data_IF_397906534898
#
_entry.id   IF_397906534898
#
_cell.length_a   1.000
_cell.length_b   1.000
_cell.length_c   1.000
_cell.angle_alpha   90.00
_cell.angle_beta   90.00
_cell.angle_gamma   90.00
#
_symmetry.space_group_name_H-M   'P 1'
#
loop_
_entity.id
_entity.type
_entity.pdbx_description
1 polymer ?
#
# COMPACT_ATOMS: atom_id res chain seq x y z
N UNK A 1 8.84 19.06 6.67
CA UNK A 1 9.05 17.23 6.53
C UNK A 1 10.55 16.99 5.42
N UNK A 2 10.98 15.96 5.66
CA UNK A 2 12.06 15.62 4.54
C UNK A 2 11.70 14.82 3.23
N UNK A 3 11.67 15.30 1.88
CA UNK A 3 11.41 14.72 0.62
C UNK A 3 12.46 14.38 -0.15
N UNK A 4 12.61 13.67 -0.82
CA UNK A 4 11.38 12.06 -0.22
C UNK A 4 11.39 12.16 1.01
N UNK A 5 10.67 11.61 1.83
CA UNK A 5 10.44 11.01 2.86
C UNK A 5 11.24 9.40 3.02
N UNK A 6 11.25 8.53 1.93
CA UNK A 6 12.44 7.42 2.23
C UNK A 6 12.42 7.26 0.84
N UNK A 7 13.98 6.39 0.65
CA UNK A 7 14.33 5.41 -0.31
C UNK A 7 14.84 4.55 -0.13
N UNK A 8 14.64 3.58 -0.61
CA UNK A 8 15.14 2.05 -0.76
C UNK A 8 16.99 1.95 -0.59
N UNK A 9 17.75 2.10 0.36
CA UNK A 9 18.87 1.91 -0.27
C UNK A 9 19.69 1.00 -1.02
N UNK A 10 18.62 -0.57 -1.42
CA UNK A 10 19.18 -1.38 -1.75
C UNK A 10 18.88 -1.80 -3.31
N UNK A 11 17.81 -1.54 -3.84
CA UNK A 11 17.37 -1.43 -5.13
C UNK A 11 17.11 0.31 -5.92
N UNK A 12 16.40 0.68 -4.39
CA UNK A 12 15.73 2.21 -5.26
C UNK A 12 14.54 2.28 -5.61
N UNK A 13 13.75 0.91 -4.83
CA UNK A 13 12.20 0.64 -5.69
C UNK A 13 11.32 0.87 -4.32
N UNK A 14 11.22 1.57 -3.46
CA UNK A 14 10.26 1.37 -2.23
C UNK A 14 8.45 2.07 -3.19
N UNK A 15 7.92 1.18 -3.17
CA UNK A 15 6.36 0.91 -3.78
C UNK A 15 5.44 0.68 -2.49
N UNK A 16 4.34 0.92 -2.57
CA UNK A 16 3.20 0.41 -1.96
C UNK A 16 3.66 0.39 -0.31
N UNK A 17 3.47 1.50 0.49
CA UNK A 17 4.29 1.40 1.75
C UNK A 17 2.78 0.97 2.49
N UNK A 18 2.82 0.24 3.59
CA UNK A 18 2.27 0.14 4.94
C UNK A 18 3.19 0.63 6.08
N UNK A 19 2.20 2.07 6.87
CA UNK A 19 2.58 2.32 8.15
C UNK A 19 2.05 1.56 9.38
N UNK A 20 3.04 0.93 10.04
CA UNK A 20 2.27 0.31 10.86
C UNK A 20 3.35 0.41 12.79
N UNK A 21 2.33 0.38 13.61
CA UNK A 21 3.10 0.53 15.07
C UNK A 21 3.95 -0.70 15.32
N UNK A 22 5.13 -1.05 15.58
CA UNK A 22 5.53 -2.09 16.15
C UNK A 22 5.25 -2.24 17.73
N UNK A 23 4.97 -2.91 18.07
CA UNK A 23 4.37 -2.82 19.95
C UNK A 23 5.42 -3.21 20.59
N UNK A 24 6.37 -4.35 20.06
CA UNK A 24 7.72 -4.88 21.13
C UNK A 24 8.98 -3.68 20.80
N UNK A 25 9.06 -3.13 19.44
CA UNK A 25 10.03 -2.21 19.30
C UNK A 25 9.81 -0.87 19.93
N UNK A 26 8.27 -0.51 19.87
CA UNK A 26 8.38 1.10 20.58
C UNK A 26 8.38 1.50 18.87
N UNK A 27 8.53 1.38 17.72
CA UNK A 27 8.69 2.32 16.68
C UNK A 27 7.85 2.26 15.60
N UNK A 28 7.85 3.23 14.81
CA UNK A 28 6.86 3.13 13.23
C UNK A 28 7.34 2.35 12.53
N UNK A 29 7.31 1.47 12.07
CA UNK A 29 7.39 0.86 10.75
C UNK A 29 6.92 1.05 9.32
N UNK A 30 8.15 1.17 8.69
CA UNK A 30 7.28 0.97 7.40
C UNK A 30 7.35 0.00 6.46
N UNK A 31 6.60 -0.87 6.06
CA UNK A 31 6.82 -2.16 5.00
C UNK A 31 6.44 -1.79 3.49
N UNK A 32 7.03 -2.14 2.92
CA UNK A 32 6.92 -2.09 1.24
C UNK A 32 7.34 -2.96 0.61
N UNK A 33 6.17 -2.83 -0.57
CA UNK A 33 7.01 -3.91 -1.77
C UNK A 33 8.69 -3.09 -2.08
N UNK A 34 9.54 -3.64 -2.01
CA UNK A 34 10.45 -3.68 -2.37
C UNK A 34 11.62 -4.34 -4.05
N UNK A 35 10.62 -3.46 -5.01
CA UNK A 35 10.57 -3.27 -6.44
C UNK A 35 12.33 -3.11 -6.70
N UNK A 36 12.93 -4.04 -7.38
CA UNK A 36 14.24 -4.70 -8.17
C UNK A 36 14.67 -3.74 -9.06
N UNK A 37 14.73 -2.41 -8.67
CA UNK A 37 14.89 -1.17 -10.24
C UNK A 37 16.18 -1.71 -11.13
N UNK A 38 17.17 -1.71 -10.06
CA UNK A 38 18.33 -1.95 -10.24
C UNK A 38 19.16 -3.20 -10.84
N UNK A 39 17.98 -4.15 -10.75
CA UNK A 39 18.51 -6.13 -11.05
C UNK A 39 18.03 -5.77 -12.27
N UNK A 40 18.96 -6.85 -13.23
CA UNK A 40 18.60 -7.29 -14.39
C UNK A 40 17.65 -7.89 -14.81
N UNK A 41 16.98 -7.59 -16.27
CA UNK A 41 15.22 -8.54 -16.49
C UNK A 41 14.97 -7.94 -17.18
N UNK A 42 13.85 -8.65 -18.46
CA UNK A 42 13.12 -8.19 -19.19
C UNK A 42 12.08 -7.27 -18.75
N UNK A 43 11.27 -6.87 -19.48
CA UNK A 43 9.93 -6.01 -19.46
C UNK A 43 9.92 -6.11 -18.21
N UNK A 44 8.71 -6.63 -17.15
CA UNK A 44 8.12 -6.19 -16.16
C UNK A 44 9.06 -6.88 -14.93
N UNK A 45 10.09 -7.52 -15.07
CA UNK A 45 10.83 -8.53 -14.30
C UNK A 45 11.00 -7.74 -12.76
N UNK A 46 11.52 -6.63 -12.77
CA UNK A 46 11.82 -5.82 -12.06
C UNK A 46 11.08 -5.74 -11.05
N UNK A 47 9.63 -5.43 -11.08
CA UNK A 47 8.55 -5.70 -10.38
C UNK A 47 8.46 -6.79 -9.88
N UNK A 48 8.80 -8.16 -10.22
CA UNK A 48 8.48 -9.24 -9.68
C UNK A 48 9.65 -9.77 -8.72
N UNK A 49 9.54 -10.79 -8.09
CA UNK A 49 10.65 -11.19 -6.99
C UNK A 49 11.24 -10.35 -6.04
N UNK A 50 10.30 -9.58 -5.60
CA UNK A 50 10.13 -8.56 -4.56
C UNK A 50 9.79 -9.11 -3.14
N UNK A 51 10.74 -8.70 -2.05
CA UNK A 51 10.60 -8.66 -1.01
C UNK A 51 9.80 -7.65 -0.33
N UNK A 52 9.70 -8.01 1.20
CA UNK A 52 8.92 -6.52 1.23
C UNK A 52 9.80 -6.30 2.17
N UNK A 53 10.34 -4.50 1.92
CA UNK A 53 11.35 -3.76 2.90
C UNK A 53 10.97 -3.33 4.04
N UNK A 54 11.77 -3.28 4.53
CA UNK A 54 11.63 -2.26 6.07
C UNK A 54 12.42 -1.55 6.20
N UNK A 55 11.95 0.04 7.03
CA UNK A 55 12.59 0.68 7.48
C UNK A 55 11.80 1.08 8.77
N UNK A 56 12.74 1.70 9.52
CA UNK A 56 12.21 1.93 10.98
C UNK A 56 12.41 3.51 11.29
N UNK A 57 11.04 4.09 12.30
CA UNK A 57 11.33 5.22 13.10
C UNK A 57 11.03 5.69 14.06
N UNK A 58 11.91 6.17 15.02
CA UNK A 58 12.12 6.36 16.28
C UNK A 58 11.70 7.83 16.74
N UNK A 59 11.13 8.67 15.61
CA UNK A 59 11.19 9.90 15.96
C UNK A 59 9.62 10.67 15.71
N UNK A 60 8.82 9.33 15.10
CA UNK A 60 7.38 9.79 15.24
C UNK A 60 7.34 10.24 13.64
N UNK A 61 7.91 8.97 12.75
CA UNK A 61 8.04 9.35 10.87
C UNK A 61 8.98 10.48 10.06
N UNK A 62 9.84 11.04 11.50
CA UNK A 62 10.52 12.55 10.65
C UNK A 62 11.52 11.41 10.01
N UNK A 63 12.24 10.86 10.36
CA UNK A 63 13.40 10.02 9.64
C UNK A 63 12.85 8.57 9.62
N UNK A 64 13.39 7.70 8.55
CA UNK A 64 13.28 6.56 8.28
C UNK A 64 14.88 5.66 8.24
N UNK A 65 15.30 4.55 8.74
CA UNK A 65 16.36 3.98 8.45
C UNK A 65 16.09 2.21 8.17
N UNK A 66 16.22 2.36 7.04
CA UNK A 66 16.36 0.92 6.11
C UNK A 66 16.85 -0.04 7.11
N UNK A 67 15.77 -1.52 7.79
CA UNK A 67 16.19 -2.39 8.47
C UNK A 67 16.33 -3.81 7.75
N UNK A 68 16.03 -3.76 6.46
CA UNK A 68 16.14 -5.30 5.93
C UNK A 68 14.91 -5.76 4.96
N UNK A 69 14.69 -7.04 4.59
CA UNK A 69 13.51 -7.45 4.55
C UNK A 69 12.61 -8.43 5.32
N UNK A 70 11.47 -8.86 5.22
CA UNK A 70 10.64 -9.46 5.87
C UNK A 70 11.70 -10.97 5.15
N UNK A 71 11.54 -11.76 6.68
CA UNK A 71 12.06 -13.32 5.77
C UNK A 71 10.87 -14.13 6.48
N UNK A 72 10.99 -15.16 5.77
CA UNK A 72 10.19 -16.43 6.11
C UNK A 72 8.82 -16.67 5.42
N UNK A 73 8.95 -15.37 4.61
CA UNK A 73 7.85 -15.49 4.06
C UNK A 73 7.48 -16.53 2.51
N UNK A 74 8.16 -17.22 2.55
CA UNK A 74 8.02 -18.08 0.83
C UNK A 74 7.87 -19.23 1.72
N UNK A 75 6.44 -20.02 0.54
CA UNK A 75 5.50 -20.77 0.91
C UNK A 75 5.90 -22.18 0.05
N UNK A 76 6.91 -22.30 -0.87
CA UNK A 76 7.61 -22.64 -1.78
C UNK A 76 8.73 -22.59 -1.97
N UNK A 77 9.20 -23.56 -3.07
CA UNK A 77 11.29 -23.18 -3.12
C UNK A 77 10.69 -22.29 -4.68
N UNK A 78 11.49 -21.54 -4.40
CA UNK A 78 12.02 -20.58 -5.58
C UNK A 78 12.33 -19.20 -5.16
N UNK A 79 12.55 -17.79 -5.78
CA UNK A 79 12.21 -16.73 -5.59
C UNK A 79 10.91 -16.21 -6.05
N UNK A 80 10.17 -15.73 -5.05
CA UNK A 80 8.43 -15.37 -5.28
C UNK A 80 8.58 -13.76 -5.35
N UNK A 81 7.64 -13.33 -5.26
CA UNK A 81 7.16 -12.13 -5.51
C UNK A 81 6.42 -11.83 -4.19
N UNK A 82 6.37 -10.97 -3.57
CA UNK A 82 5.81 -10.22 -2.11
C UNK A 82 5.18 -8.58 -2.86
N UNK A 83 4.10 -8.36 -2.63
CA UNK A 83 3.59 -7.00 -3.22
C UNK A 83 2.09 -6.58 -2.10
N UNK A 84 2.34 -5.17 -1.94
CA UNK A 84 1.44 -4.46 -1.20
C UNK A 84 1.03 -4.69 -0.03
N UNK A 85 1.77 -5.06 0.97
CA UNK A 85 0.78 -5.98 2.32
C UNK A 85 0.09 -5.20 3.18
N UNK A 86 -0.82 -5.72 3.70
CA UNK A 86 -2.03 -5.05 4.44
C UNK A 86 -1.24 -5.79 5.67
N UNK A 87 -1.58 -4.87 6.51
CA UNK A 87 -0.85 -5.12 8.27
C UNK A 87 -1.76 -4.61 8.82
N UNK A 88 -2.71 -5.47 9.73
CA UNK A 88 -3.51 -4.78 10.81
C UNK A 88 -3.13 -5.50 12.03
N UNK A 89 -3.48 -4.96 13.46
CA UNK A 89 -3.49 -5.33 14.66
C UNK A 89 -4.24 -5.77 15.40
N UNK A 90 -4.72 -7.23 15.87
CA UNK A 90 -5.80 -7.44 16.63
C UNK A 90 -5.29 -8.48 17.60
N UNK A 91 -6.18 -8.54 18.84
CA UNK A 91 -6.13 -9.33 19.57
C UNK A 91 -4.85 -9.90 19.91
N UNK A 92 -3.51 -9.17 19.80
CA UNK A 92 -2.50 -9.44 20.42
C UNK A 92 -1.59 -10.41 19.14
N UNK A 93 -1.94 -9.80 18.02
CA UNK A 93 -1.08 -10.24 16.56
C UNK A 93 -1.15 -9.42 15.55
N UNK A 94 -0.65 -9.40 14.88
CA UNK A 94 0.16 -8.35 13.47
C UNK A 94 -0.74 -9.68 12.52
N UNK A 95 -1.87 -8.98 12.08
CA UNK A 95 -2.27 -10.42 10.66
C UNK A 95 -1.50 -9.84 9.52
N UNK A 96 -1.08 -9.65 7.93
CA UNK A 96 -0.62 -9.53 7.34
C UNK A 96 -1.53 -9.90 5.86
N UNK A 97 -1.36 -9.54 5.39
CA UNK A 97 -2.12 -9.67 3.98
C UNK A 97 -1.66 -9.34 3.00
N UNK A 98 -0.96 -10.51 2.01
CA UNK A 98 -0.08 -9.84 0.48
C UNK A 98 -0.52 -10.60 -0.38
N UNK A 99 -0.38 -9.75 -1.61
CA UNK A 99 -0.30 -9.92 -2.87
C UNK A 99 0.87 -11.06 -3.04
N UNK A 100 0.63 -12.21 -4.09
CA UNK A 100 1.69 -13.39 -4.18
C UNK A 100 1.54 -13.89 -5.78
N UNK A 101 2.54 -13.91 -5.90
CA UNK A 101 2.72 -14.54 -7.78
C UNK A 101 4.51 -15.58 -7.78
N UNK A 102 4.38 -16.31 -7.76
CA UNK A 102 5.20 -17.35 -8.13
C UNK A 102 6.19 -17.35 -8.88
N UNK A 103 7.66 -16.91 -8.48
CA UNK A 103 8.56 -16.71 -9.47
C UNK A 103 8.69 -15.07 -10.18
N UNK A 104 9.32 -14.99 -10.92
CA UNK A 104 9.80 -14.25 -11.95
C UNK A 104 9.42 -13.71 -13.34
N UNK A 105 7.84 -13.10 -13.45
CA UNK A 105 7.68 -12.99 -14.71
C UNK A 105 8.29 -11.87 -15.71
N UNK A 106 8.68 -12.35 -16.54
CA UNK A 106 8.79 -10.95 -17.25
C UNK A 106 7.54 -10.05 -18.20
N UNK A 107 6.91 -10.48 -17.89
CA UNK A 107 5.34 -10.16 -18.41
C UNK A 107 4.14 -10.16 -17.67
N UNK A 108 3.45 -9.48 -17.84
CA UNK A 108 1.72 -9.60 -16.88
C UNK A 108 0.80 -11.01 -17.07
N UNK A 109 1.02 -11.22 -18.22
CA UNK A 109 -0.44 -11.86 -18.63
C UNK A 109 0.56 -13.80 -18.67
N UNK A 110 -1.01 -14.91 -17.94
CA UNK A 110 -0.43 -15.81 -17.63
C UNK A 110 -0.13 -16.23 -16.16
N UNK A 111 -0.08 -15.62 -15.44
CA UNK A 111 0.31 -15.94 -14.12
C UNK A 111 -0.64 -15.20 -12.99
N UNK A 112 -0.72 -16.31 -12.09
CA UNK A 112 -2.11 -16.04 -10.58
C UNK A 112 -1.45 -15.08 -9.83
N UNK A 113 -2.05 -14.11 -9.29
CA UNK A 113 -2.17 -13.10 -8.13
C UNK A 113 -2.97 -14.12 -7.26
N UNK A 114 -2.47 -14.59 -6.17
CA UNK A 114 -3.06 -15.27 -4.99
C UNK A 114 -2.46 -13.77 -3.82
N UNK A 115 -3.78 -13.91 -3.10
CA UNK A 115 -3.86 -13.41 -1.58
C UNK A 115 -3.14 -14.21 -0.42
N UNK A 116 -2.51 -14.27 0.24
CA UNK A 116 -1.81 -15.08 1.12
C UNK A 116 -2.06 -14.20 2.51
N UNK A 117 -2.27 -14.55 3.98
CA UNK A 117 -2.28 -14.71 4.94
C UNK A 117 -1.39 -15.30 6.30
N UNK A 118 -0.68 -14.19 6.86
CA UNK A 118 0.52 -14.28 8.10
C UNK A 118 -0.12 -13.69 9.31
N UNK A 119 0.19 -14.24 10.21
CA UNK A 119 0.54 -14.08 11.57
C UNK A 119 1.72 -13.48 11.73
N UNK A 120 1.99 -12.31 12.80
CA UNK A 120 3.27 -12.25 13.43
C UNK A 120 2.83 -11.87 15.00
N UNK A 121 3.73 -12.14 15.89
CA UNK A 121 3.80 -11.98 17.56
C UNK A 121 4.58 -10.28 17.29
N UNK A 122 5.36 -9.41 16.33
CA UNK A 122 6.62 -8.81 16.23
C UNK A 122 6.97 -8.16 15.05
N UNK A 123 6.09 -8.83 14.17
CA UNK A 123 6.58 -8.03 12.71
C UNK A 123 7.50 -8.62 12.18
N UNK A 124 8.14 -9.37 12.74
CA UNK A 124 9.42 -10.27 12.14
C UNK A 124 9.39 -11.84 11.73
N UNK A 125 8.74 -12.28 12.74
CA UNK A 125 8.47 -13.97 13.12
C UNK A 125 7.29 -13.94 12.62
N UNK A 126 6.66 -14.39 11.20
CA UNK A 126 5.61 -14.59 10.21
C UNK A 126 4.94 -16.14 10.03
N UNK A 127 4.52 -16.16 10.23
CA UNK A 127 3.48 -17.72 10.36
C UNK A 127 2.29 -17.86 9.07
N UNK A 128 2.70 -18.52 8.06
CA UNK A 128 1.76 -18.99 7.02
C UNK A 128 0.51 -19.25 7.78
N UNK A 129 -0.59 -18.35 7.24
CA UNK A 129 -2.17 -19.39 8.05
C UNK A 129 -3.06 -19.74 6.50
N UNK A 130 -3.27 -18.96 5.57
CA UNK A 130 -3.54 -19.65 4.50
C UNK A 130 -3.46 -18.76 3.23
N UNK A 131 -3.79 -19.57 1.98
CA UNK A 131 -4.02 -18.33 0.59
C UNK A 131 -5.61 -18.40 0.60
N UNK A 132 -6.12 -17.20 0.95
CA UNK A 132 -7.29 -17.00 0.66
C UNK A 132 -8.10 -17.32 -0.69
N UNK A 133 -9.58 -17.67 -0.84
CA UNK A 133 -10.30 -18.13 -2.05
C UNK A 133 -11.37 -16.94 -1.42
N UNK A 134 -10.75 -16.07 -2.93
CA UNK A 134 -11.59 -15.02 -3.48
C UNK A 134 -12.30 -14.98 -4.43
N UNK A 135 -12.66 -13.78 -5.48
CA UNK A 135 -13.58 -14.14 -6.08
C UNK A 135 -12.82 -14.25 -7.59
N UNK A 136 -11.64 -14.69 -7.53
CA UNK A 136 -10.66 -14.90 -8.66
C UNK A 136 -9.19 -14.98 -8.26
N UNK A 137 -8.46 -15.79 -9.29
CA UNK A 137 -7.10 -16.27 -8.99
C UNK A 137 -5.87 -14.83 -10.11
N UNK A 138 -6.82 -13.54 -10.13
CA UNK A 138 -5.95 -12.58 -10.29
C UNK A 138 -6.33 -11.28 -9.08
N UNK A 139 -5.94 -11.35 -7.93
CA UNK A 139 -6.60 -10.52 -6.85
C UNK A 139 -4.91 -9.85 -6.45
N UNK A 140 -5.42 -8.73 -5.17
CA UNK A 140 -3.84 -8.07 -4.94
C UNK A 140 -4.48 -6.92 -4.76
N UNK A 141 -3.77 -6.32 -3.44
CA UNK A 141 -3.99 -4.91 -2.87
C UNK A 141 -5.04 -4.92 -2.07
N UNK A 142 -4.73 -5.63 -1.13
CA UNK A 142 -5.97 -6.03 -0.18
C UNK A 142 -5.70 -4.74 1.11
N UNK A 143 -6.80 -4.05 1.69
CA UNK A 143 -6.91 -2.83 3.01
C UNK A 143 -8.18 -4.09 3.52
N UNK A 144 -8.03 -3.64 4.94
CA UNK A 144 -9.22 -4.27 6.17
C UNK A 144 -9.22 -3.33 6.92
N UNK A 145 -10.84 -3.12 7.35
CA UNK A 145 -10.98 -2.28 8.11
C UNK A 145 -12.18 -3.30 9.01
N UNK A 146 -11.55 -2.51 10.20
CA UNK A 146 -13.41 -2.98 11.43
C UNK A 146 -14.91 -2.44 10.89
N UNK A 147 -15.58 -3.75 11.24
CA UNK A 147 -17.24 -3.11 10.69
C UNK A 147 -18.40 -2.84 11.87
N UNK A 148 -18.98 -1.55 11.61
CA UNK A 148 -19.88 -1.30 12.78
C UNK A 148 -20.64 -2.48 13.87
N UNK A 149 -20.59 -3.18 12.86
CA UNK A 149 -21.56 -4.44 13.34
C UNK A 149 -20.24 -5.78 13.90
N UNK A 150 -19.73 -5.54 14.31
CA UNK A 150 -18.58 -6.19 14.35
C UNK A 150 -17.52 -7.17 12.87
N UNK A 151 -16.50 -7.76 14.02
CA UNK A 151 -16.11 -8.12 12.40
C UNK A 151 -15.28 -7.60 11.10
N UNK A 152 -14.58 -7.69 10.05
CA UNK A 152 -14.24 -7.02 9.26
C UNK A 152 -14.52 -7.02 7.75
N UNK A 153 -14.09 -6.01 7.22
CA UNK A 153 -14.61 -6.29 5.65
C UNK A 153 -13.00 -6.05 5.10
N UNK A 154 -12.34 -6.67 3.91
CA UNK A 154 -11.50 -6.46 3.36
C UNK A 154 -12.32 -5.70 1.84
N UNK A 155 -11.49 -4.98 1.59
CA UNK A 155 -11.51 -4.62 -0.63
C UNK A 155 -9.92 -5.02 -1.17
N UNK A 156 -9.60 -5.30 -2.08
CA UNK A 156 -8.95 -5.75 -2.72
C UNK A 156 -9.35 -5.78 -4.69
N UNK A 157 -8.50 -5.21 -5.20
CA UNK A 157 -8.54 -5.40 -6.62
C UNK A 157 -8.51 -6.57 -6.95
N UNK A 158 -9.64 -7.06 -8.33
CA UNK A 158 -9.82 -8.01 -8.85
C UNK A 158 -9.63 -8.03 -10.35
N UNK A 159 -8.28 -8.51 -10.99
CA UNK A 159 -7.81 -8.04 -12.37
C UNK A 159 -8.74 -9.03 -13.15
N UNK A 160 -9.45 -9.81 -13.23
CA UNK A 160 -10.30 -10.54 -14.05
C UNK A 160 -11.44 -10.27 -13.52
N UNK A 161 -12.22 -8.95 -13.13
CA UNK A 161 -13.30 -8.39 -12.62
C UNK A 161 -13.23 -7.02 -12.95
N UNK A 162 -11.87 -6.86 -14.00
CA UNK A 162 -12.09 -5.28 -14.57
C UNK A 162 -11.24 -4.34 -13.77
N UNK A 163 -10.08 -5.19 -13.05
CA UNK A 163 -9.35 -4.15 -12.39
C UNK A 163 -10.46 -3.09 -11.12
N UNK A 164 -11.10 -3.67 -10.97
CA UNK A 164 -12.17 -2.75 -9.67
C UNK A 164 -12.18 -3.62 -7.90
N UNK A 165 -12.39 -2.56 -7.35
CA UNK A 165 -12.55 -3.07 -5.73
C UNK A 165 -13.80 -4.18 -5.67
N UNK A 166 -13.34 -5.49 -5.03
CA UNK A 166 -14.44 -6.52 -4.87
C UNK A 166 -13.81 -6.08 -2.98
N UNK A 167 -14.93 -6.88 -2.60
CA UNK A 167 -15.13 -7.01 -0.78
C UNK A 167 -14.93 -8.47 -0.73
N UNK A 168 -14.89 -8.97 0.73
CA UNK A 168 -14.74 -10.04 1.25
C UNK A 168 -14.58 -9.60 2.69
N UNK A 169 -15.88 -9.96 3.41
CA UNK A 169 -16.27 -9.88 5.34
C UNK A 169 -15.67 -11.04 5.95
N UNK A 170 -15.06 -11.12 7.24
CA UNK A 170 -14.93 -11.99 8.35
C UNK A 170 -14.96 -11.59 9.64
N UNK A 171 -15.61 -12.44 10.50
CA UNK A 171 -15.47 -12.57 11.80
C UNK A 171 -14.54 -12.50 12.51
N UNK A 172 -13.15 -13.83 12.00
CA UNK A 172 -12.28 -13.88 12.48
C UNK A 172 -10.79 -13.64 12.33
N UNK A 173 -10.97 -12.65 11.05
CA UNK A 173 -9.55 -12.89 10.11
C UNK A 173 -9.24 -13.29 9.33
N UNK A 174 -9.51 -14.79 9.35
CA UNK A 174 -8.61 -16.16 9.30
C UNK A 174 -9.87 -16.88 7.94
N UNK A 175 -11.34 -16.56 7.77
CA UNK A 175 -12.17 -16.99 7.20
C UNK A 175 -12.75 -15.79 6.48
N UNK A 176 -12.89 -15.90 5.02
CA UNK A 176 -13.25 -14.75 4.18
C UNK A 176 -14.40 -14.95 3.07
N UNK A 177 -15.59 -14.12 3.34
CA UNK A 177 -16.61 -14.52 1.99
C UNK A 177 -16.82 -13.40 1.49
N UNK A 178 -16.51 -13.66 0.44
CA UNK A 178 -16.88 -12.85 -0.59
C UNK A 178 -18.44 -11.93 -1.02
N UNK A 179 -17.83 -10.67 -1.04
CA UNK A 179 -19.73 -9.91 -0.49
C UNK A 179 -19.84 -9.14 -2.46
N UNK A 180 -18.29 -9.39 -3.01
CA UNK A 180 -19.23 -8.69 -4.47
C UNK A 180 -18.15 -7.40 -4.20
N UNK A 181 -18.56 -7.00 -5.81
CA UNK A 181 -17.93 -5.55 -6.41
C UNK A 181 -18.24 -4.65 -5.17
N UNK A 182 -17.28 -3.51 -5.17
CA UNK A 182 -17.74 -2.53 -4.27
C UNK A 182 -17.87 -1.23 -5.04
N UNK A 183 -16.61 -0.86 -6.04
CA UNK A 183 -16.56 0.22 -6.95
C UNK A 183 -16.54 -0.50 -8.32
N UNK A 184 -16.53 -0.19 -9.06
CA UNK A 184 -17.20 -0.88 -10.90
C UNK A 184 -16.59 0.47 -11.54
N UNK A 185 -16.77 1.50 -11.42
CA UNK A 185 -16.07 3.11 -12.08
C UNK A 185 -15.33 2.25 -12.73
N UNK A 186 -13.91 3.52 -13.31
CA UNK A 186 -12.45 3.04 -13.89
C UNK A 186 -11.79 1.99 -13.52
N UNK A 187 -11.07 1.06 -14.06
CA UNK A 187 -10.01 0.46 -13.28
C UNK A 187 -9.13 0.45 -12.36
N UNK A 188 -8.93 0.28 -11.68
CA UNK A 188 -7.47 0.67 -9.99
C UNK A 188 -7.45 -0.11 -9.51
N UNK A 189 -6.49 0.43 -8.89
CA UNK A 189 -5.87 -0.80 -7.84
C UNK A 189 -5.41 -0.12 -6.23
N UNK A 190 -4.95 -0.19 -5.16
CA UNK A 190 -4.57 0.14 -3.85
C UNK A 190 -5.71 0.52 -3.03
N UNK A 191 -6.55 -0.13 -2.87
CA UNK A 191 -7.54 0.55 -1.76
C UNK A 191 -7.28 0.56 -0.43
N UNK A 192 -7.11 1.49 -0.05
CA UNK A 192 -7.09 2.03 1.44
C UNK A 192 -8.42 2.41 2.16
N UNK A 193 -8.93 2.19 2.82
CA UNK A 193 -9.98 2.44 3.90
C UNK A 193 -9.96 2.84 5.42
N UNK A 194 -10.07 4.01 5.53
CA UNK A 194 -9.60 4.88 6.73
C UNK A 194 -10.94 5.68 7.62
N UNK A 195 -11.38 5.86 8.59
CA UNK A 195 -12.24 6.63 9.24
C UNK A 195 -11.84 7.89 9.72
N UNK A 196 -12.41 9.19 9.29
CA UNK A 196 -11.58 10.81 8.80
C UNK A 196 -12.90 11.62 8.91
N UNK A 197 -13.44 12.25 10.51
CA UNK A 197 -13.88 13.60 10.53
C UNK A 197 -15.21 12.79 10.60
N UNK A 198 -15.98 11.94 11.40
CA UNK A 198 -17.10 11.47 11.20
C UNK A 198 -17.51 10.43 9.83
N UNK A 199 -16.67 10.49 8.78
CA UNK A 199 -17.04 9.69 7.76
C UNK A 199 -15.91 8.40 7.28
N UNK A 200 -16.59 7.63 6.59
CA UNK A 200 -15.14 6.39 5.72
C UNK A 200 -14.90 6.80 4.86
N UNK A 201 -13.81 7.07 4.54
CA UNK A 201 -12.99 7.45 3.20
C UNK A 201 -12.40 6.16 2.62
N UNK A 202 -12.36 5.72 1.24
CA UNK A 202 -11.52 5.07 0.53
C UNK A 202 -11.01 5.63 -0.52
N UNK A 203 -9.47 5.73 -0.82
CA UNK A 203 -8.58 5.85 -1.58
C UNK A 203 -8.48 4.49 -2.78
N UNK A 204 -8.65 5.07 -3.87
CA UNK A 204 -7.78 4.02 -4.41
C UNK A 204 -6.58 5.03 -5.98
N UNK A 205 -5.85 3.50 -6.05
CA UNK A 205 -4.78 4.29 -7.52
C UNK A 205 -5.62 4.15 -8.52
N UNK A 206 -5.79 5.27 -9.61
CA UNK A 206 -6.47 5.21 -10.96
C UNK A 206 -5.15 5.24 -12.02
N UNK A 207 -3.99 5.23 -11.59
CA UNK A 207 -3.09 5.77 -12.31
C UNK A 207 -3.26 7.09 -13.07
N UNK A 208 -3.53 7.91 -12.58
CA UNK A 208 -3.50 9.58 -12.62
C UNK A 208 -4.01 10.09 -11.12
N UNK A 209 -3.23 9.64 -10.10
CA UNK A 209 -3.52 9.81 -8.55
C UNK A 209 -4.76 9.33 -8.03
N UNK A 210 -5.32 9.66 -6.99
CA UNK A 210 -6.04 8.55 -6.01
C UNK A 210 -7.34 9.17 -5.64
N UNK A 211 -8.55 8.03 -6.44
CA UNK A 211 -9.73 8.53 -6.50
C UNK A 211 -10.57 8.25 -5.59
N UNK A 212 -10.85 9.54 -4.95
CA UNK A 212 -11.72 9.51 -3.00
C UNK A 212 -13.21 8.99 -3.47
N UNK A 213 -13.41 8.49 -2.54
CA UNK A 213 -14.76 7.86 -1.80
C UNK A 213 -15.06 8.20 -0.37
N UNK A 214 -16.11 8.37 -0.35
CA UNK A 214 -16.94 8.56 1.02
C UNK A 214 -18.10 7.54 1.24
N UNK A 215 -18.16 7.63 2.56
CA UNK A 215 -19.14 6.30 2.99
C UNK A 215 -19.18 6.60 4.49
N UNK A 216 -20.85 6.57 4.66
CA UNK A 216 -21.17 6.54 6.26
C UNK A 216 -21.48 5.23 6.80
N UNK A 217 -21.05 4.00 6.33
CA UNK A 217 -21.97 2.68 6.35
C UNK A 217 -20.98 1.70 6.34
N UNK A 218 -19.88 1.64 5.40
CA UNK A 218 -19.03 1.18 4.51
C UNK A 218 -19.48 0.10 3.46
N UNK A 219 -20.95 0.19 3.19
CA UNK A 219 -21.47 -0.57 2.27
C UNK A 219 -21.61 0.55 0.95
N UNK A 220 -22.21 1.67 1.81
CA UNK A 220 -22.76 2.64 0.11
C UNK A 220 -21.39 3.61 0.21
N UNK A 221 -20.42 3.28 -1.23
CA UNK A 221 -19.70 4.67 -1.60
C UNK A 221 -19.99 5.76 -2.72
N UNK A 222 -19.76 7.17 -2.07
CA UNK A 222 -20.03 8.02 -3.13
C UNK A 222 -18.62 8.43 -3.24
N UNK A 223 -18.43 8.71 -4.36
CA UNK A 223 -17.10 9.13 -4.98
C UNK A 223 -17.43 10.73 -4.89
N UNK A 224 -15.93 11.30 -4.48
CA UNK A 224 -15.73 12.47 -3.36
C UNK A 224 -14.96 12.92 -4.30
N UNK A 225 -13.51 13.08 -4.86
CA UNK A 225 -12.97 13.90 -5.97
C UNK A 225 -11.76 12.96 -6.22
N UNK A 226 -10.85 13.21 -6.27
CA UNK A 226 -9.56 12.98 -6.98
C UNK A 226 -8.48 13.67 -6.21
N UNK A 227 -7.05 13.16 -5.90
CA UNK A 227 -6.75 13.57 -4.63
C UNK A 227 -4.73 12.91 -5.52
N UNK A 228 -3.51 14.06 -4.77
CA UNK A 228 -2.69 13.36 -5.63
C UNK A 228 -2.32 13.35 -7.01
N UNK A 229 -3.57 14.02 -7.92
CA UNK A 229 -3.38 13.68 -9.14
C UNK A 229 -2.57 14.77 -10.27
N UNK A 230 -1.75 15.68 -9.25
CA UNK A 230 -1.19 17.24 -10.00
C UNK A 230 0.19 17.07 -9.41
N UNK A 231 1.39 17.55 -10.40
CA UNK A 231 2.70 17.54 -9.80
C UNK A 231 2.63 18.29 -8.43
N UNK A 232 4.16 18.29 -7.64
CA UNK A 232 4.27 18.53 -6.13
C UNK A 232 5.96 19.48 -6.74
N UNK A 233 6.34 20.33 -5.54
CA UNK A 233 7.06 21.09 -6.17
C UNK A 233 8.14 20.29 -4.86
N UNK A 234 8.20 19.64 -4.16
CA UNK A 234 9.00 18.93 -3.56
C UNK A 234 9.73 18.01 -4.17
N UNK A 235 11.36 17.32 -3.71
CA UNK A 235 12.08 16.55 -4.50
C UNK A 235 11.13 15.07 -4.27
N UNK A 236 11.41 14.35 -5.38
CA UNK A 236 10.97 13.28 -5.94
C UNK A 236 9.24 12.79 -5.90
N UNK A 237 9.13 13.96 -5.64
CA UNK A 237 7.24 14.44 -5.53
C UNK A 237 6.69 15.16 -6.61
N UNK A 238 7.64 15.14 -7.82
CA UNK A 238 7.27 15.67 -9.29
C UNK A 238 6.08 15.09 -10.38
N UNK A 239 5.85 13.46 -10.02
CA UNK A 239 4.29 13.39 -10.59
C UNK A 239 3.43 12.83 -9.87
N UNK A 240 2.48 12.46 -10.44
CA UNK A 240 1.60 11.74 -9.68
C UNK A 240 1.98 10.82 -8.53
N UNK A 241 0.98 10.89 -7.26
CA UNK A 241 1.21 9.90 -6.25
C UNK A 241 0.11 8.84 -6.63
N UNK A 242 1.26 7.53 -6.47
CA UNK A 242 0.46 6.17 -6.36
C UNK A 242 0.14 5.67 -5.19
N UNK A 243 -0.05 3.99 -5.33
CA UNK A 243 -0.82 3.61 -4.05
C UNK A 243 -0.18 4.16 -2.30
N UNK A 244 -1.26 4.10 -2.08
CA UNK A 244 -0.75 4.80 -0.95
C UNK A 244 -1.53 4.04 0.59
N UNK A 245 -0.95 4.34 1.48
CA UNK A 245 -1.12 4.30 3.07
C UNK A 245 -1.84 5.25 3.95
N UNK A 246 -3.00 5.31 4.69
CA UNK A 246 -3.66 6.49 5.31
C UNK A 246 -3.39 6.22 6.72
N UNK A 247 -2.40 6.84 7.95
CA UNK A 247 -2.47 6.76 9.06
C UNK A 247 -3.27 7.92 9.90
N UNK A 248 -4.27 7.95 10.88
CA UNK A 248 -5.45 8.61 11.34
C UNK A 248 -4.73 8.60 12.72
N UNK A 249 -4.91 9.93 13.50
CA UNK A 249 -4.57 9.79 15.16
C UNK A 249 -5.50 10.64 15.46
N UNK A 250 -6.61 10.65 15.87
CA UNK A 250 -7.79 11.73 16.45
C UNK A 250 -7.83 12.47 15.12
N UNK A 251 -7.89 14.01 15.42
CA UNK A 251 -8.12 14.71 14.20
C UNK A 251 -6.94 15.28 13.58
N UNK A 252 -5.72 14.36 13.49
CA UNK A 252 -4.67 14.12 12.46
C UNK A 252 -4.55 13.00 11.18
N UNK A 253 -4.65 13.22 10.13
CA UNK A 253 -4.25 12.33 9.18
C UNK A 253 -3.21 12.23 8.12
N UNK A 254 -2.48 11.34 7.70
CA UNK A 254 -1.42 11.75 7.07
C UNK A 254 -1.50 10.76 5.61
N UNK A 255 -1.01 10.61 4.42
CA UNK A 255 -1.56 9.66 3.86
C UNK A 255 0.49 9.71 3.42
N UNK A 256 0.66 8.00 3.06
CA UNK A 256 1.77 7.95 2.56
C UNK A 256 1.82 7.31 1.31
N UNK A 257 2.39 8.02 0.03
CA UNK A 257 2.74 7.08 -1.38
C UNK A 257 3.70 7.44 -1.58
N UNK A 258 3.78 6.01 -2.48
CA UNK A 258 5.03 6.23 -3.53
C UNK A 258 4.75 7.19 -4.85
N UNK A 259 6.09 7.76 -5.86
CA UNK A 259 6.26 8.45 -6.60
C UNK A 259 6.93 7.49 -7.64
N UNK A 260 6.72 7.43 -8.65
CA UNK A 260 7.95 7.70 -9.76
C UNK A 260 8.41 9.03 -10.47
N UNK A 261 9.57 9.43 -9.58
CA UNK A 261 9.94 10.81 -10.34
C UNK A 261 10.86 11.14 -11.35
N UNK A 262 11.45 10.06 -12.05
CA UNK A 262 11.70 10.05 -13.10
C UNK A 262 10.71 10.09 -14.66
N UNK A 263 9.49 9.89 -14.16
CA UNK A 263 8.47 9.99 -15.21
C UNK A 263 7.34 10.97 -15.37
N UNK A 264 8.51 12.09 -15.32
CA UNK A 264 7.91 13.25 -15.58
C UNK A 264 7.49 13.88 -17.11
N UNK A 265 7.58 12.12 -18.38
CA UNK A 265 7.03 12.58 -19.49
C UNK A 265 8.47 12.79 -20.39
N UNK A 266 9.59 13.11 -19.92
CA UNK A 266 10.82 13.14 -20.65
C UNK A 266 11.82 12.13 -20.67
N UNK A 267 11.62 10.95 -20.22
CA UNK A 267 12.23 9.56 -19.89
C UNK A 267 12.32 9.23 -21.37
N UNK A 268 13.76 8.50 -21.77
CA UNK A 268 13.97 8.20 -22.55
C UNK A 268 14.80 6.08 -21.96
N UNK A 269 14.27 5.76 -22.11
CA UNK A 269 13.72 4.18 -21.74
C UNK A 269 15.06 3.28 -22.55
N UNK A 270 15.31 3.70 -23.30
CA UNK A 270 16.38 3.29 -24.64
C UNK A 270 17.70 2.82 -23.66
N UNK A 271 18.02 3.62 -22.33
CA UNK A 271 19.13 3.67 -21.67
C UNK A 271 19.55 3.23 -20.53
N UNK A 272 20.28 2.19 -20.06
CA UNK A 272 20.04 1.81 -18.92
C UNK A 272 19.78 3.36 -17.47
N UNK A 273 20.61 4.46 -17.83
CA UNK A 273 19.67 5.49 -17.03
C UNK A 273 18.55 5.60 -17.10
N UNK A 274 18.30 5.90 -18.06
CA UNK A 274 16.69 5.99 -18.52
C UNK A 274 15.65 5.14 -18.09
N UNK A 275 16.45 3.77 -18.05
CA UNK A 275 15.18 2.93 -17.37
C UNK A 275 14.82 2.82 -15.76
N UNK A 276 16.46 3.23 -15.57
CA UNK A 276 16.64 3.07 -13.63
C UNK A 276 15.50 4.39 -13.60
N UNK A 277 15.85 5.43 -13.83
CA UNK A 277 14.68 7.01 -13.99
C UNK A 277 13.12 6.41 -14.15
N UNK A 278 12.76 5.61 -15.11
CA UNK A 278 11.40 5.21 -15.43
C UNK A 278 10.88 4.18 -14.21
N UNK A 279 11.48 3.61 -13.48
CA UNK A 279 11.73 2.42 -12.64
C UNK A 279 11.59 3.07 -10.70
N UNK A 280 12.71 3.73 -10.75
CA UNK A 280 12.64 4.76 -9.11
C UNK A 280 11.67 4.67 -8.48
N UNK A 281 11.75 4.52 -7.39
CA UNK A 281 10.61 5.08 -6.33
C UNK A 281 10.70 5.52 -5.23
N UNK A 282 9.94 6.68 -5.02
CA UNK A 282 10.51 6.96 -3.43
C UNK A 282 9.37 7.26 -2.89
N UNK A 283 9.08 7.22 -1.16
CA UNK A 283 8.04 7.55 -0.82
C UNK A 283 8.00 8.78 -0.02
N UNK A 284 6.54 9.55 0.00
CA UNK A 284 6.32 10.51 -0.11
C UNK A 284 5.24 10.93 1.05
N UNK A 285 5.32 11.90 1.75
CA UNK A 285 4.02 11.77 2.89
C UNK A 285 3.73 13.41 2.64
N UNK A 286 2.01 13.28 2.97
CA UNK A 286 1.01 14.66 3.08
C UNK A 286 0.48 14.23 4.05
N UNK A 287 -0.05 15.60 4.40
CA UNK A 287 -1.37 15.63 5.73
C UNK A 287 -3.05 15.66 4.82
N UNK A 288 -3.42 15.13 5.11
CA UNK A 288 -4.89 14.63 4.67
C UNK A 288 -6.32 15.83 5.74
N UNK A 289 -7.23 16.42 5.45
CA UNK A 289 -7.89 17.09 5.84
C UNK A 289 -9.55 17.39 5.01
N UNK A 290 -10.17 17.81 5.77
CA UNK A 290 -11.86 17.44 5.20
C UNK A 290 -11.91 18.65 4.79
N UNK A 291 -12.29 19.59 3.79
CA UNK A 291 -12.80 20.83 3.64
C UNK A 291 -14.27 21.25 3.40
N UNK A 292 -15.22 21.70 3.84
CA UNK A 292 -16.65 21.57 3.00
C UNK A 292 -16.91 20.25 3.09
N UNK A 293 -17.15 18.95 4.09
CA UNK A 293 -17.00 17.39 3.71
C UNK A 293 -16.49 16.88 2.58
N UNK A 294 -15.05 17.46 2.37
CA UNK A 294 -14.61 16.96 1.00
C UNK A 294 -12.99 16.45 1.50
N UNK A 295 -12.64 15.21 1.05
CA UNK A 295 -11.60 14.68 1.83
C UNK A 295 -10.41 15.99 0.95
N UNK A 296 -9.26 16.23 1.24
CA UNK A 296 -8.15 16.99 0.51
C UNK A 296 -6.90 16.89 0.70
N UNK A 297 -5.97 17.01 0.13
CA UNK A 297 -4.62 16.91 0.17
C UNK A 297 -3.61 17.97 -0.44
N UNK A 298 -3.26 18.81 0.06
CA UNK A 298 -2.16 19.64 -0.57
C UNK A 298 -0.93 19.27 0.33
N UNK A 299 -0.32 18.39 -1.04
CA UNK A 299 0.97 17.68 -0.43
C UNK A 299 1.92 18.88 -0.99
N UNK A 300 1.51 20.22 -0.53
CA UNK A 300 2.75 21.24 -0.77
C UNK A 300 2.35 21.53 0.49
N UNK A 301 1.38 21.55 1.54
CA UNK A 301 1.81 22.00 2.72
C UNK A 301 2.96 21.60 3.31
N UNK A 302 3.48 22.52 3.74
CA UNK A 302 4.87 22.49 4.81
C UNK A 302 4.08 22.38 6.28
N UNK A 303 4.33 20.92 6.61
CA UNK A 303 4.09 20.78 7.73
C UNK A 303 5.04 19.58 8.26
N UNK A 304 4.90 19.51 9.96
CA UNK A 304 5.49 18.33 10.75
C UNK A 304 5.02 17.02 11.21
N UNK A 305 5.59 15.95 10.26
CA UNK A 305 5.32 14.77 10.55
C UNK A 305 5.70 14.32 12.04
N UNK A 306 4.27 14.19 12.77
CA UNK A 306 4.44 13.46 13.86
C UNK A 306 3.55 12.06 14.30
N UNK A 307 3.69 11.26 13.95
CA UNK A 307 3.36 9.98 14.09
C UNK A 307 3.62 9.17 15.75
N UNK A 308 2.43 9.55 16.91
CA UNK A 308 2.00 8.91 18.46
C UNK A 308 2.00 7.76 18.34
N UNK A 309 3.13 6.95 19.08
CA UNK A 309 2.77 5.56 19.58
C UNK A 309 1.33 5.01 19.65
N UNK A 310 1.40 4.03 18.99
CA UNK A 310 -0.56 3.32 19.44
C UNK A 310 -0.68 2.52 20.61
N UNK A 311 -1.57 2.66 21.39
CA UNK A 311 -1.71 2.18 22.21
C UNK A 311 -1.97 0.63 22.40
N UNK A 312 -1.99 -0.21 23.60
CA UNK A 312 -2.13 -1.48 23.57
C UNK A 312 -3.47 -2.04 23.63
#
# INVERSE_FOLDING_TARGET
MKAPLFRDPVYDGAADPVITWNREAQEWWMIYTNRRVTAEGEGVAWVHGTDLGVASSRDGGTSWLYRGTLQGLDIEWGRNTFWAPEIIWHEGLYHMYVSYIQGIPSGWAGHRRDMLHYTSPNLLDWTFRSRLELSSDRVIDACIHELPGGGFRMWYKDEANGSHTYAADSMDLYRWEVTGPVITGRPHEGANVFRFKDHYWMIVDEWRGQGVFRSGDLDTWERSGLILDQPGTREDDGTIGLHADVVVQGDEAYIFYFTHPGRDGSEREDSPEGRYQSRRSSVQAARLDVVDGVLVCDRNEVFELKLLPEQN
#
